data_IF_753265718991
#
_entry.id   IF_753265718991
#
_cell.length_a   1.000
_cell.length_b   1.000
_cell.length_c   1.000
_cell.angle_alpha   90.00
_cell.angle_beta   90.00
_cell.angle_gamma   90.00
#
_symmetry.space_group_name_H-M   'P 1'
#
loop_
_entity.id
_entity.type
_entity.pdbx_description
1 polymer ?
#
# COMPACT_ATOMS: atom_id res chain seq x y z
N UNK A 1 -1.49 -27.37 -38.88
CA UNK A 1 -2.51 -26.24 -38.56
C UNK A 1 -2.61 -26.72 -36.82
N UNK A 2 -2.43 -27.95 -36.38
CA UNK A 2 -2.06 -28.50 -34.97
C UNK A 2 -0.60 -27.42 -34.47
N UNK A 3 0.51 -27.54 -34.94
CA UNK A 3 1.56 -27.13 -34.64
C UNK A 3 1.11 -25.37 -34.38
N UNK A 4 1.11 -25.29 -35.23
CA UNK A 4 0.68 -23.24 -35.28
C UNK A 4 -0.33 -23.17 -33.80
N UNK A 5 -1.36 -24.21 -33.37
CA UNK A 5 -2.47 -23.54 -32.52
C UNK A 5 -1.67 -24.04 -31.20
N UNK A 6 -0.44 -25.19 -31.02
CA UNK A 6 -0.28 -24.99 -30.02
C UNK A 6 0.76 -23.87 -29.86
N UNK A 7 1.86 -23.17 -30.47
CA UNK A 7 2.32 -22.19 -30.16
C UNK A 7 1.77 -21.02 -29.48
N UNK A 8 0.20 -20.70 -30.18
CA UNK A 8 -0.34 -19.66 -29.84
C UNK A 8 -1.07 -19.77 -28.43
N UNK A 9 -1.08 -21.06 -28.18
CA UNK A 9 -1.90 -21.79 -26.99
C UNK A 9 -0.45 -21.13 -26.08
N UNK A 10 0.25 -21.51 -26.41
CA UNK A 10 1.71 -21.29 -25.39
C UNK A 10 2.21 -20.16 -24.88
N UNK A 11 1.94 -18.70 -25.99
CA UNK A 11 2.48 -17.59 -25.57
C UNK A 11 1.33 -17.02 -25.33
N UNK A 12 -0.41 -17.07 -25.27
CA UNK A 12 -1.33 -16.68 -24.32
C UNK A 12 -1.22 -17.32 -23.21
N UNK A 13 -0.53 -17.85 -22.78
CA UNK A 13 -0.59 -18.16 -21.50
C UNK A 13 0.58 -17.47 -20.41
N UNK A 14 1.36 -16.57 -21.10
CA UNK A 14 2.68 -15.99 -20.97
C UNK A 14 1.78 -14.26 -20.48
N UNK A 15 0.66 -14.18 -20.53
CA UNK A 15 0.29 -12.75 -20.58
C UNK A 15 -0.28 -12.06 -19.16
N UNK A 16 0.29 -13.08 -18.19
CA UNK A 16 0.21 -12.53 -16.60
C UNK A 16 1.49 -12.22 -16.06
N UNK A 17 1.68 -10.84 -15.83
CA UNK A 17 2.66 -10.59 -15.07
C UNK A 17 2.10 -10.66 -13.41
N UNK A 18 2.97 -11.57 -13.15
CA UNK A 18 2.55 -11.46 -11.27
C UNK A 18 3.41 -10.71 -10.48
N UNK A 19 2.84 -9.17 -10.57
CA UNK A 19 3.98 -8.22 -9.73
C UNK A 19 3.11 -8.77 -8.18
N UNK A 20 4.03 -9.20 -7.84
CA UNK A 20 3.55 -9.38 -5.81
C UNK A 20 3.97 -8.30 -5.01
N UNK A 21 2.60 -7.83 -4.43
CA UNK A 21 3.34 -6.59 -3.34
C UNK A 21 3.57 -6.71 -2.41
N UNK A 22 4.81 -5.73 -2.35
CA UNK A 22 5.97 -6.53 -0.68
C UNK A 22 5.88 -6.06 -0.02
N UNK A 23 4.92 -4.80 0.15
CA UNK A 23 4.25 -4.02 1.28
C UNK A 23 3.20 -3.58 0.64
N UNK A 24 2.22 -3.79 1.68
CA UNK A 24 1.08 -3.70 2.01
C UNK A 24 0.74 -2.82 3.22
N UNK A 25 -0.07 -1.38 3.37
CA UNK A 25 -0.27 -0.79 4.34
C UNK A 25 -1.82 0.21 3.80
N UNK A 26 -2.78 -0.31 4.91
CA UNK A 26 -3.62 -0.26 4.61
C UNK A 26 -4.58 0.79 5.07
N UNK A 27 -3.67 1.15 6.42
CA UNK A 27 -3.88 1.97 7.56
C UNK A 27 -5.21 1.24 8.52
N UNK A 28 -5.76 0.02 8.09
CA UNK A 28 -6.76 -0.87 8.82
C UNK A 28 -6.32 -0.34 10.47
N UNK A 29 -6.78 0.48 11.03
CA UNK A 29 -6.57 1.42 12.18
C UNK A 29 -7.54 2.71 12.78
N UNK A 30 -8.22 2.52 14.13
CA UNK A 30 -9.12 3.78 13.92
C UNK A 30 -8.60 5.00 13.91
N UNK A 31 -9.86 6.08 13.06
CA UNK A 31 -9.15 6.82 12.47
C UNK A 31 -9.29 7.91 13.96
N UNK A 32 -8.14 9.22 13.62
CA UNK A 32 -7.40 9.67 15.14
C UNK A 32 -6.44 9.28 15.53
N UNK A 33 -6.21 8.02 15.71
CA UNK A 33 -4.82 7.69 16.30
C UNK A 33 -3.82 7.91 15.39
N UNK A 34 -2.57 8.19 16.29
CA UNK A 34 -1.04 8.41 15.37
C UNK A 34 -0.91 7.30 14.59
N UNK A 35 -0.29 7.03 13.83
CA UNK A 35 0.96 5.69 12.93
C UNK A 35 1.80 5.15 14.10
N UNK A 36 2.55 6.12 15.02
CA UNK A 36 3.17 5.36 16.14
C UNK A 36 2.83 4.64 17.02
N UNK A 37 1.27 4.42 17.08
CA UNK A 37 0.58 3.89 18.11
C UNK A 37 0.73 2.57 17.05
N UNK A 38 0.77 2.42 15.75
CA UNK A 38 0.12 1.19 15.25
C UNK A 38 1.92 0.72 14.54
N UNK A 39 3.24 1.03 15.24
CA UNK A 39 4.00 0.62 15.19
C UNK A 39 5.46 0.95 13.76
N UNK A 40 4.80 2.70 14.00
CA UNK A 40 5.73 3.13 12.88
C UNK A 40 6.77 4.04 13.67
N UNK A 41 7.67 4.28 13.25
CA UNK A 41 9.08 4.54 13.99
C UNK A 41 9.17 6.12 13.13
N UNK A 42 9.42 6.84 13.96
CA UNK A 42 9.71 8.54 13.61
C UNK A 42 11.10 8.94 13.36
N UNK A 43 11.71 8.78 11.72
CA UNK A 43 12.57 9.02 11.52
C UNK A 43 13.56 10.28 11.89
N UNK A 44 12.73 11.32 12.28
CA UNK A 44 13.15 12.74 12.60
C UNK A 44 12.09 13.52 12.91
N UNK A 45 12.75 14.15 14.27
CA UNK A 45 11.63 14.90 14.99
C UNK A 45 10.55 14.24 15.89
N UNK A 46 10.05 14.68 17.14
CA UNK A 46 9.15 13.79 17.81
C UNK A 46 8.04 14.09 17.42
N UNK A 47 7.00 14.44 18.77
CA UNK A 47 5.03 14.34 18.34
C UNK A 47 4.75 15.40 17.72
N UNK A 48 5.82 15.96 17.13
CA UNK A 48 5.04 17.60 17.20
C UNK A 48 4.07 17.83 15.80
N UNK A 49 4.26 16.88 15.00
CA UNK A 49 3.06 16.88 13.75
C UNK A 49 2.92 15.41 13.15
N UNK A 50 2.35 14.79 13.97
CA UNK A 50 1.97 13.19 14.20
C UNK A 50 1.47 12.97 12.88
N UNK A 51 1.83 11.96 12.30
CA UNK A 51 0.94 11.29 10.91
C UNK A 51 -0.15 10.83 11.99
N UNK A 52 -1.10 10.75 11.35
CA UNK A 52 -2.94 10.60 11.91
C UNK A 52 -3.59 9.66 11.22
N UNK A 53 -4.37 9.13 11.60
CA UNK A 53 -5.28 8.24 10.63
C UNK A 53 -6.78 8.79 10.33
N UNK A 54 -7.26 8.81 9.26
CA UNK A 54 -7.65 9.04 8.41
C UNK A 54 -8.89 8.75 7.88
N UNK A 55 -10.28 8.74 8.23
CA UNK A 55 -11.76 8.07 7.58
C UNK A 55 -12.10 9.20 6.55
N UNK A 56 -12.60 8.63 5.77
CA UNK A 56 -12.97 7.57 4.83
C UNK A 56 -11.33 7.04 4.48
N UNK A 57 -10.73 5.97 3.61
CA UNK A 57 -9.72 5.65 2.87
C UNK A 57 -9.80 6.06 1.70
N UNK A 58 -9.22 6.36 0.73
CA UNK A 58 -8.66 6.73 -0.62
C UNK A 58 -9.47 5.77 -1.75
N UNK A 59 -10.07 6.19 -2.72
CA UNK A 59 -10.47 5.40 -4.03
C UNK A 59 -9.81 5.85 -5.40
N UNK A 60 -9.09 4.31 -5.66
CA UNK A 60 -8.12 4.81 -6.81
C UNK A 60 -9.01 4.07 -8.43
N UNK A 61 -9.48 4.09 -9.52
CA UNK A 61 -9.76 3.38 -10.02
C UNK A 61 -8.66 2.44 -10.82
N UNK A 62 -8.90 1.45 -11.46
CA UNK A 62 -8.02 0.07 -11.46
C UNK A 62 -6.80 0.01 -10.55
N UNK A 63 -6.57 0.56 -9.20
CA UNK A 63 -5.90 -0.08 -8.23
C UNK A 63 -7.06 -1.61 -7.57
N UNK A 64 -5.92 -2.71 -7.19
CA UNK A 64 -6.39 -3.96 -6.84
C UNK A 64 -6.79 -3.29 -5.21
N UNK A 65 -6.17 -2.53 -4.48
CA UNK A 65 -6.37 -2.60 -3.17
C UNK A 65 -6.84 -1.38 -2.75
N UNK A 66 -7.97 -0.53 -3.69
CA UNK A 66 -8.95 0.36 -4.00
C UNK A 66 -9.49 0.76 -2.72
N UNK A 67 -10.34 1.13 -1.85
CA UNK A 67 -11.63 1.23 -1.29
C UNK A 67 -11.31 0.48 0.08
N UNK A 68 -10.12 0.03 0.45
CA UNK A 68 -9.58 -0.83 0.96
C UNK A 68 -9.41 0.01 2.91
N UNK A 69 -9.76 0.24 3.83
CA UNK A 69 -9.00 0.84 5.23
C UNK A 69 -9.36 2.47 4.83
N UNK A 70 -8.34 3.08 6.06
CA UNK A 70 -8.69 4.25 5.70
C UNK A 70 -6.80 5.00 5.09
N UNK A 71 -6.86 6.10 5.50
CA UNK A 71 -5.83 6.63 4.95
C UNK A 71 -4.80 7.62 6.28
N UNK A 72 -3.61 8.08 5.64
CA UNK A 72 -2.58 9.20 6.82
C UNK A 72 -3.06 10.62 5.68
N UNK A 73 -3.22 11.72 6.98
CA UNK A 73 -3.52 12.42 6.33
C UNK A 73 -1.92 13.52 6.50
N UNK A 74 -1.24 14.05 5.12
CA UNK A 74 -0.02 15.40 5.99
C UNK A 74 -0.88 16.49 6.18
N UNK A 75 -0.95 17.37 6.98
CA UNK A 75 -0.93 18.88 7.51
C UNK A 75 0.26 19.84 6.67
N UNK A 76 0.15 21.28 7.11
CA UNK A 76 0.89 21.96 6.79
C UNK A 76 2.76 21.67 6.56
N UNK A 77 2.75 20.65 7.94
CA UNK A 77 4.07 20.01 7.89
C UNK A 77 3.55 18.73 8.45
N UNK A 78 4.44 17.65 7.69
CA UNK A 78 4.99 16.83 8.18
C UNK A 78 5.55 15.76 9.24
N UNK A 79 5.85 14.90 9.38
CA UNK A 79 6.55 14.13 10.41
C UNK A 79 6.93 12.97 9.31
N UNK A 80 8.09 12.26 9.40
CA UNK A 80 9.01 11.61 8.40
C UNK A 80 8.86 10.24 9.71
N UNK A 81 8.37 9.39 8.87
CA UNK A 81 8.01 7.77 9.96
C UNK A 81 8.09 6.99 8.58
N UNK A 82 8.13 5.35 9.41
CA UNK A 82 8.33 4.66 8.47
C UNK A 82 8.21 3.02 9.31
N UNK A 83 7.86 2.16 8.54
CA UNK A 83 7.89 0.69 8.67
C UNK A 83 9.27 -0.20 8.16
N UNK A 84 10.06 -0.67 8.89
CA UNK A 84 10.80 -1.03 7.98
C UNK A 84 10.31 -2.41 7.65
N UNK A 85 10.64 -2.60 6.13
CA UNK A 85 10.58 -3.53 5.54
C UNK A 85 11.81 -4.77 5.84
N UNK A 86 10.51 -5.94 6.39
CA UNK A 86 11.28 -7.10 6.35
C UNK A 86 11.06 -7.72 5.45
N UNK A 87 12.26 -8.59 5.27
CA UNK A 87 11.83 -9.60 3.75
C UNK A 87 10.87 -10.89 4.22
N UNK A 88 10.24 -10.96 3.73
CA UNK A 88 9.07 -12.51 3.75
C UNK A 88 10.15 -13.56 3.39
#
# INVERSE_FOLDING_TARGET
>A
MKKKLVLILFFGLMLNAFAQQRLIENFDYTAGDSLGAHGWTSFSGGATNRLLVTSPGLTYSGYPQSGIGNATTLTTTGQDAYVPMTSS
#
